data_IF_532937758473
#
_entry.id   IF_532937758473
#
_cell.length_a   1.000
_cell.length_b   1.000
_cell.length_c   1.000
_cell.angle_alpha   90.00
_cell.angle_beta   90.00
_cell.angle_gamma   90.00
#
_symmetry.space_group_name_H-M   'P 1'
#
loop_
_entity.id
_entity.type
_entity.pdbx_description
1 polymer ?
#
# COMPACT_ATOMS: atom_id res chain seq x y z
N UNK A 1 23.12 58.37 64.95
CA UNK A 1 24.38 58.39 64.70
C UNK A 1 24.76 56.77 64.38
N UNK A 2 25.22 56.59 62.92
CA UNK A 2 26.06 55.61 62.19
C UNK A 2 26.07 53.88 62.38
N UNK A 3 25.64 53.01 62.26
CA UNK A 3 26.60 52.74 60.92
C UNK A 3 25.85 51.36 60.51
N UNK A 4 24.98 50.75 59.63
CA UNK A 4 26.15 49.96 58.74
C UNK A 4 26.50 48.41 58.65
N UNK A 5 26.31 47.91 57.47
CA UNK A 5 26.76 46.56 57.34
C UNK A 5 26.60 44.74 58.15
N UNK A 6 25.91 43.94 57.42
CA UNK A 6 26.71 43.55 56.45
C UNK A 6 25.75 42.34 56.31
N UNK A 7 25.35 42.08 54.63
CA UNK A 7 24.46 41.39 53.68
C UNK A 7 24.93 40.08 53.97
N UNK A 8 24.30 38.90 53.85
CA UNK A 8 25.05 37.17 53.21
C UNK A 8 23.34 36.65 52.73
N UNK A 9 23.62 37.44 51.29
CA UNK A 9 22.60 36.54 50.26
C UNK A 9 22.56 34.81 50.42
N UNK A 10 21.48 34.16 50.59
CA UNK A 10 21.57 32.85 50.05
C UNK A 10 20.93 33.12 48.63
N UNK A 11 21.84 32.48 47.79
CA UNK A 11 21.19 32.15 46.14
C UNK A 11 20.39 30.79 46.33
N UNK A 12 18.97 31.18 46.28
CA UNK A 12 18.29 29.85 46.06
C UNK A 12 18.38 29.97 44.56
N UNK A 13 18.86 28.53 44.04
CA UNK A 13 19.61 27.90 42.99
C UNK A 13 18.16 27.36 42.50
N UNK A 14 16.83 28.14 41.68
CA UNK A 14 15.94 27.56 40.90
C UNK A 14 16.45 26.48 39.68
N UNK A 15 16.33 24.67 40.13
CA UNK A 15 16.18 24.31 39.34
C UNK A 15 15.31 24.11 38.05
N UNK A 16 14.95 24.54 36.83
CA UNK A 16 14.38 24.58 35.88
C UNK A 16 13.67 23.32 35.78
N UNK A 17 12.54 22.46 36.17
CA UNK A 17 11.87 20.92 35.51
C UNK A 17 11.85 21.07 34.27
N UNK A 18 13.03 20.51 33.38
CA UNK A 18 12.72 20.67 31.85
C UNK A 18 11.35 19.09 31.93
N UNK A 19 10.12 19.84 31.69
CA UNK A 19 9.31 18.51 31.08
C UNK A 19 9.66 18.44 29.68
N UNK A 20 10.20 16.80 29.50
CA UNK A 20 10.35 16.52 28.45
C UNK A 20 9.18 15.87 28.14
N UNK A 21 8.77 16.39 27.01
CA UNK A 21 7.79 16.06 25.71
C UNK A 21 8.19 14.98 25.15
N UNK A 22 7.33 13.73 25.47
CA UNK A 22 7.77 12.43 24.56
C UNK A 22 7.35 12.46 23.46
N UNK A 23 8.08 13.38 22.08
CA UNK A 23 7.55 12.95 20.72
C UNK A 23 7.67 11.31 20.53
N UNK A 24 6.13 11.18 20.57
CA UNK A 24 6.21 9.91 19.40
C UNK A 24 6.10 9.67 17.85
N UNK A 25 7.52 10.17 17.67
CA UNK A 25 7.54 10.03 15.97
C UNK A 25 7.82 8.49 15.79
N UNK A 26 6.31 8.22 15.13
CA UNK A 26 6.32 6.84 14.53
C UNK A 26 7.53 6.83 13.49
N UNK A 27 8.36 6.29 13.81
CA UNK A 27 9.77 5.87 12.78
C UNK A 27 8.95 4.44 11.64
N UNK A 28 9.07 4.67 10.48
CA UNK A 28 8.70 3.80 9.51
C UNK A 28 9.95 3.08 10.22
N UNK A 29 9.70 1.62 10.39
CA UNK A 29 10.80 0.85 10.49
C UNK A 29 11.57 0.57 9.57
N UNK A 30 12.47 1.23 8.99
CA UNK A 30 13.29 1.19 7.62
C UNK A 30 14.42 0.33 8.72
N UNK A 31 13.75 -1.23 9.08
CA UNK A 31 15.11 -2.27 9.26
C UNK A 31 15.96 -2.43 8.12
N UNK A 32 17.11 -1.52 7.69
CA UNK A 32 18.10 -1.81 7.06
C UNK A 32 19.31 -2.92 8.30
N UNK A 33 18.75 -3.94 8.77
CA UNK A 33 20.11 -4.43 9.54
C UNK A 33 20.42 -5.06 8.14
N UNK A 34 22.35 -4.64 8.64
CA UNK A 34 23.02 -4.20 7.38
C UNK A 34 24.18 -5.84 7.47
N UNK A 35 23.36 -6.87 8.32
CA UNK A 35 24.06 -8.16 8.32
C UNK A 35 23.68 -8.74 6.66
N UNK A 36 25.31 -9.00 6.01
CA UNK A 36 25.22 -9.29 4.40
C UNK A 36 24.24 -10.73 4.52
N UNK A 37 23.39 -10.49 2.98
CA UNK A 37 22.83 -11.68 3.00
C UNK A 37 23.35 -12.74 2.35
N UNK A 38 22.78 -13.84 2.99
CA UNK A 38 23.43 -15.47 3.22
C UNK A 38 23.56 -15.46 1.28
N UNK A 39 24.73 -16.35 1.04
CA UNK A 39 25.13 -16.97 -0.57
C UNK A 39 23.99 -17.86 -0.37
N UNK A 40 23.34 -17.80 -1.78
CA UNK A 40 22.05 -18.36 -2.18
C UNK A 40 20.36 -18.24 -1.53
N UNK A 41 20.71 -17.26 -1.07
CA UNK A 41 19.49 -16.28 -0.32
C UNK A 41 19.19 -15.02 -0.98
N UNK A 42 17.80 -14.04 -0.78
CA UNK A 42 17.85 -12.88 -1.07
C UNK A 42 16.78 -12.50 -0.11
N UNK A 43 17.08 -11.33 0.40
CA UNK A 43 15.70 -10.14 1.02
C UNK A 43 14.67 -10.36 0.16
N UNK A 44 13.44 -10.10 0.81
CA UNK A 44 12.36 -9.65 0.64
C UNK A 44 11.91 -8.85 1.39
N UNK A 45 10.84 -7.53 1.37
CA UNK A 45 9.91 -7.09 1.78
C UNK A 45 8.98 -6.78 1.30
N UNK A 46 7.75 -7.36 1.50
CA UNK A 46 6.41 -6.95 0.89
C UNK A 46 5.58 -6.01 1.91
N UNK A 47 5.10 -4.94 1.49
CA UNK A 47 4.45 -3.70 1.84
C UNK A 47 3.16 -3.87 1.33
N UNK A 48 1.87 -3.51 2.00
CA UNK A 48 0.68 -3.34 1.80
C UNK A 48 0.09 -2.20 1.58
N UNK A 49 -0.66 -1.86 0.65
CA UNK A 49 -0.93 -0.60 0.31
C UNK A 49 -2.81 -0.72 0.12
N UNK A 50 -3.65 -0.22 0.26
CA UNK A 50 -4.86 0.18 -0.11
C UNK A 50 -5.65 1.32 -1.27
N UNK A 51 -6.21 1.22 -2.62
CA UNK A 51 -6.65 1.88 -2.85
C UNK A 51 -8.27 2.12 -2.51
N UNK A 52 -8.37 3.46 -2.92
CA UNK A 52 -9.49 3.95 -2.33
C UNK A 52 -10.71 3.44 -2.34
N UNK A 53 -11.47 3.17 -1.38
CA UNK A 53 -12.68 2.68 -1.32
C UNK A 53 -13.77 3.88 -0.43
N UNK A 54 -15.32 3.59 -0.29
CA UNK A 54 -16.31 3.77 -0.09
C UNK A 54 -16.89 3.34 1.11
N UNK A 55 -15.76 2.81 1.81
CA UNK A 55 -16.09 2.40 3.21
C UNK A 55 -16.09 3.22 4.55
N UNK A 56 -16.03 2.60 5.97
CA UNK A 56 -15.38 2.98 7.38
C UNK A 56 -14.35 2.69 7.51
N UNK A 57 -13.98 1.26 7.02
CA UNK A 57 -13.42 0.47 7.05
C UNK A 57 -13.46 -0.61 6.33
N UNK A 58 -12.60 -1.30 6.13
CA UNK A 58 -12.32 -3.14 5.57
C UNK A 58 -11.48 -3.69 6.36
N UNK A 59 -11.80 -4.84 7.16
CA UNK A 59 -10.80 -5.53 8.37
C UNK A 59 -10.81 -6.63 7.62
N UNK A 60 -9.24 -7.01 7.22
CA UNK A 60 -8.87 -8.19 6.15
C UNK A 60 -7.85 -8.96 7.31
N UNK A 61 -8.58 -10.10 7.88
CA UNK A 61 -7.58 -11.26 8.46
C UNK A 61 -6.82 -11.76 7.36
N UNK A 62 -5.13 -11.60 7.90
CA UNK A 62 -4.25 -12.38 7.17
C UNK A 62 -3.32 -13.11 8.24
N UNK A 63 -3.25 -13.67 7.64
CA UNK A 63 -2.50 -15.09 8.50
C UNK A 63 -1.25 -15.52 8.21
N UNK A 64 -0.65 -15.98 6.90
CA UNK A 64 0.51 -16.34 6.09
C UNK A 64 0.95 -15.39 4.49
N UNK A 65 1.87 -15.05 4.40
CA UNK A 65 2.15 -14.95 3.14
C UNK A 65 3.35 -15.69 3.07
N UNK A 66 3.78 -16.28 2.08
CA UNK A 66 4.51 -16.91 1.03
C UNK A 66 4.86 -16.59 -0.25
N UNK A 67 6.12 -16.95 -0.85
CA UNK A 67 6.47 -16.68 -2.71
C UNK A 67 6.95 -17.50 -3.20
N UNK A 68 6.68 -18.20 -4.01
CA UNK A 68 6.69 -18.74 -5.33
C UNK A 68 8.17 -18.32 -6.06
N UNK A 69 9.46 -19.37 -5.69
CA UNK A 69 10.55 -18.76 -6.70
C UNK A 69 10.92 -19.83 -7.11
N UNK A 70 11.04 -19.67 -8.45
CA UNK A 70 12.25 -20.64 -8.89
C UNK A 70 13.72 -20.16 -9.31
N UNK A 71 14.37 -21.35 -8.59
CA UNK A 71 15.59 -21.30 -8.13
C UNK A 71 16.45 -21.95 -9.80
N UNK A 72 16.05 -22.09 -10.54
CA UNK A 72 16.80 -22.39 -11.62
C UNK A 72 16.71 -21.19 -12.61
N UNK A 73 16.18 -19.80 -12.71
CA UNK A 73 16.73 -18.73 -13.21
C UNK A 73 15.40 -18.61 -14.13
N UNK A 74 14.23 -19.82 -14.45
CA UNK A 74 13.03 -19.63 -15.36
C UNK A 74 12.64 -18.42 -15.53
N UNK A 75 12.13 -17.40 -16.29
CA UNK A 75 10.91 -16.44 -16.57
C UNK A 75 9.92 -17.16 -16.93
N UNK A 76 8.68 -16.87 -16.62
CA UNK A 76 7.22 -17.14 -17.25
C UNK A 76 7.41 -16.02 -18.46
N UNK A 77 6.54 -16.75 -19.36
CA UNK A 77 5.41 -15.40 -20.61
C UNK A 77 4.94 -14.45 -19.46
N UNK A 78 5.45 -13.30 -19.38
CA UNK A 78 5.19 -12.38 -18.80
C UNK A 78 3.85 -11.09 -19.68
N UNK A 79 3.55 -11.85 -20.65
CA UNK A 79 2.48 -11.40 -22.37
C UNK A 79 1.14 -11.79 -21.20
N UNK A 80 0.37 -11.13 -20.35
CA UNK A 80 -0.81 -11.33 -19.31
C UNK A 80 -1.44 -9.81 -19.22
N UNK A 81 -2.46 -9.56 -18.73
CA UNK A 81 -3.48 -8.51 -18.58
C UNK A 81 -2.83 -8.14 -16.79
N UNK A 82 -2.93 -7.07 -16.40
CA UNK A 82 -2.88 -6.83 -15.37
C UNK A 82 -4.11 -7.30 -14.49
N UNK A 83 -5.84 -7.53 -15.16
CA UNK A 83 -6.40 -7.78 -15.13
C UNK A 83 -6.38 -9.12 -14.33
N UNK A 84 -5.62 -10.14 -15.00
CA UNK A 84 -5.76 -11.53 -14.58
C UNK A 84 -4.60 -11.69 -13.28
N UNK A 85 -4.29 -10.58 -12.85
CA UNK A 85 -3.10 -10.89 -11.87
C UNK A 85 -3.36 -11.34 -10.57
N UNK A 86 -4.57 -11.35 -10.04
CA UNK A 86 -4.64 -11.65 -8.86
C UNK A 86 -6.24 -12.67 -8.74
N UNK A 87 -6.15 -13.66 -8.38
CA UNK A 87 -6.87 -14.83 -8.47
C UNK A 87 -7.22 -15.50 -7.00
N UNK A 88 -8.38 -16.95 -6.85
CA UNK A 88 -8.04 -17.57 -5.68
C UNK A 88 -7.10 -18.88 -6.26
N UNK A 89 -6.29 -19.65 -5.50
CA UNK A 89 -5.67 -20.90 -5.33
C UNK A 89 -6.29 -22.02 -5.96
N UNK A 90 -7.63 -21.72 -6.74
CA UNK A 90 -8.03 -23.30 -7.10
C UNK A 90 -9.19 -22.94 -8.54
N UNK A 91 -8.63 -22.12 -9.21
CA UNK A 91 -8.37 -22.76 -10.75
C UNK A 91 -7.42 -23.05 -11.14
N UNK A 92 -8.10 -24.38 -11.23
CA UNK A 92 -7.08 -25.67 -11.68
C UNK A 92 -6.50 -25.75 -12.61
N UNK A 93 -6.48 -24.64 -13.96
CA UNK A 93 -5.96 -25.27 -15.18
C UNK A 93 -4.68 -24.97 -15.46
N UNK A 94 -3.79 -24.60 -14.83
CA UNK A 94 -2.51 -23.91 -15.66
C UNK A 94 -1.52 -25.25 -15.00
N UNK A 95 -1.69 -25.92 -14.18
CA UNK A 95 -0.78 -26.95 -13.71
C UNK A 95 -0.51 -28.15 -14.38
N UNK A 96 -1.33 -28.63 -15.86
CA UNK A 96 -0.97 -29.62 -16.03
C UNK A 96 0.71 -29.83 -16.79
N UNK A 97 1.48 -29.16 -16.50
CA UNK A 97 2.68 -29.23 -16.84
C UNK A 97 3.46 -29.77 -15.39
N UNK A 98 4.53 -31.19 -15.60
CA UNK A 98 5.25 -31.93 -14.52
C UNK A 98 5.70 -30.72 -13.69
N UNK A 99 5.23 -30.89 -12.08
CA UNK A 99 6.42 -30.42 -11.30
C UNK A 99 7.68 -29.87 -11.70
N UNK A 100 7.94 -28.53 -11.78
CA UNK A 100 8.75 -28.24 -12.27
C UNK A 100 9.67 -28.11 -10.62
N UNK A 101 10.73 -28.95 -10.62
CA UNK A 101 11.40 -29.15 -9.47
C UNK A 101 12.09 -27.99 -8.96
N UNK A 102 12.31 -27.54 -9.53
CA UNK A 102 13.38 -25.90 -9.46
C UNK A 102 12.19 -24.86 -8.58
N UNK A 103 10.94 -25.43 -8.35
CA UNK A 103 9.96 -24.16 -7.68
C UNK A 103 9.68 -24.63 -6.26
N UNK A 104 10.16 -23.62 -5.28
CA UNK A 104 9.53 -23.85 -4.10
C UNK A 104 8.90 -22.50 -3.73
N UNK A 105 7.92 -22.86 -2.23
CA UNK A 105 7.32 -22.18 -2.07
C UNK A 105 8.02 -21.61 -0.90
N UNK A 106 8.29 -20.47 -0.39
CA UNK A 106 9.48 -20.10 0.88
C UNK A 106 8.66 -18.97 1.66
N UNK A 107 8.31 -19.43 3.17
CA UNK A 107 7.67 -18.45 4.05
C UNK A 107 8.32 -17.17 4.17
N UNK A 108 7.38 -15.93 4.50
CA UNK A 108 8.06 -14.40 4.73
C UNK A 108 7.42 -14.45 6.39
N UNK A 109 8.18 -14.11 6.73
CA UNK A 109 7.78 -13.40 8.65
C UNK A 109 7.10 -12.57 8.38
N UNK A 110 5.59 -12.16 8.97
CA UNK A 110 4.27 -11.27 9.12
C UNK A 110 3.93 -11.38 10.70
N UNK A 111 3.33 -10.48 10.92
CA UNK A 111 2.44 -9.98 12.02
C UNK A 111 1.18 -10.77 11.68
N UNK A 112 0.95 -12.09 12.45
CA UNK A 112 -0.48 -12.68 12.11
C UNK A 112 -1.42 -11.20 12.37
N UNK A 113 -2.64 -11.17 11.77
CA UNK A 113 -4.34 -10.78 12.36
C UNK A 113 -4.72 -9.66 11.41
N UNK A 114 -5.58 -9.05 11.88
CA UNK A 114 -6.76 -8.23 11.38
C UNK A 114 -5.94 -6.76 10.80
N UNK A 115 -6.09 -6.63 9.60
CA UNK A 115 -5.58 -5.82 9.27
C UNK A 115 -6.74 -4.12 8.79
N UNK A 116 -7.15 -3.39 9.29
CA UNK A 116 -7.61 -2.31 8.68
C UNK A 116 -6.93 -1.47 7.14
N UNK A 117 -7.64 -1.98 5.58
CA UNK A 117 -7.07 -1.84 4.94
C UNK A 117 -7.17 -0.37 4.36
N UNK A 118 -8.41 0.61 5.02
CA UNK A 118 -8.60 1.75 4.68
C UNK A 118 -7.54 2.96 5.07
N UNK A 119 -6.42 2.33 5.68
CA UNK A 119 -6.06 2.98 6.85
C UNK A 119 -4.67 2.88 6.35
N UNK A 120 -4.44 2.02 5.33
CA UNK A 120 -3.34 2.12 4.22
C UNK A 120 -3.61 3.29 2.40
N UNK A 121 -4.66 3.65 2.40
CA UNK A 121 -4.68 4.74 1.62
C UNK A 121 -3.77 6.00 1.50
N UNK A 122 -3.88 6.66 0.47
CA UNK A 122 -3.62 8.01 0.03
C UNK A 122 -1.75 7.82 0.64
N UNK A 123 -1.72 6.91 0.26
CA UNK A 123 0.32 6.96 0.25
C UNK A 123 0.72 6.50 1.67
N UNK A 124 -0.49 6.31 2.51
CA UNK A 124 0.17 5.41 3.61
C UNK A 124 0.88 3.71 2.80
N UNK A 125 1.21 2.88 3.64
CA UNK A 125 1.92 1.43 3.39
C UNK A 125 2.27 1.05 5.14
N UNK A 126 2.12 -0.15 4.90
CA UNK A 126 3.15 -1.01 5.90
C UNK A 126 3.57 -2.30 5.79
N UNK A 127 4.45 -2.42 6.31
CA UNK A 127 5.02 -3.73 5.87
C UNK A 127 4.57 -5.16 6.10
N UNK A 128 3.95 -5.67 5.63
CA UNK A 128 3.00 -6.82 5.46
C UNK A 128 4.17 -7.92 6.06
N UNK A 129 4.80 -8.08 5.04
CA UNK A 129 5.82 -9.40 5.47
C UNK A 129 7.41 -9.01 5.09
N UNK A 130 8.37 -10.04 5.59
CA UNK A 130 9.46 -9.92 4.84
C UNK A 130 10.22 -11.01 5.89
N UNK A 131 11.25 -11.14 4.59
CA UNK A 131 12.33 -12.09 5.49
C UNK A 131 13.72 -12.55 4.27
N UNK A 132 14.75 -13.44 4.76
CA UNK A 132 15.41 -14.25 3.56
C UNK A 132 14.39 -15.35 2.84
N UNK A 133 14.75 -15.77 2.15
CA UNK A 133 14.23 -16.23 1.17
C UNK A 133 14.92 -16.95 -0.30
N UNK A 134 14.95 -18.42 -0.50
CA UNK A 134 16.02 -19.20 -1.14
C UNK A 134 16.08 -17.90 -2.38
N UNK A 135 17.51 -17.64 -2.89
CA UNK A 135 17.84 -16.66 -3.88
C UNK A 135 17.38 -17.63 -5.45
N UNK A 136 16.52 -16.50 -6.35
CA UNK A 136 15.71 -17.06 -7.43
C UNK A 136 15.28 -16.18 -8.19
N UNK A 137 14.37 -16.22 -9.33
CA UNK A 137 12.99 -15.93 -10.05
C UNK A 137 11.61 -15.45 -9.49
N UNK A 138 11.22 -14.58 -8.63
CA UNK A 138 10.04 -14.77 -7.73
C UNK A 138 8.78 -14.46 -8.88
N UNK A 139 7.67 -15.65 -8.77
CA UNK A 139 7.13 -15.85 -9.51
C UNK A 139 5.57 -15.39 -9.02
N UNK A 140 5.29 -15.65 -7.78
CA UNK A 140 3.97 -15.31 -6.87
C UNK A 140 3.62 -15.46 -5.92
N UNK A 141 2.69 -14.73 -5.23
CA UNK A 141 2.67 -14.45 -3.72
C UNK A 141 1.52 -14.79 -3.31
N UNK A 142 1.43 -15.86 -2.28
CA UNK A 142 0.57 -16.63 -1.93
C UNK A 142 -0.22 -15.22 -0.03
N UNK A 143 -1.08 -15.46 -0.20
CA UNK A 143 -1.89 -14.52 0.79
C UNK A 143 -2.56 -15.28 1.17
N UNK A 144 -2.58 -16.14 2.26
CA UNK A 144 -3.62 -16.71 3.43
C UNK A 144 -4.26 -15.75 4.48
N UNK A 145 -5.50 -15.77 3.97
CA UNK A 145 -6.68 -15.14 4.64
C UNK A 145 -7.01 -15.49 5.86
N UNK A 146 -7.91 -15.08 6.83
CA UNK A 146 -8.55 -16.32 7.62
C UNK A 146 -10.26 -15.97 7.65
N UNK A 147 -11.29 -16.32 9.00
CA UNK A 147 -12.12 -16.23 8.44
C UNK A 147 -12.92 -14.74 9.27
N UNK A 148 -12.08 -13.75 10.08
CA UNK A 148 -12.28 -12.33 10.56
C UNK A 148 -12.29 -11.48 10.04
N UNK A 149 -13.27 -11.52 8.75
CA UNK A 149 -13.26 -10.33 7.81
C UNK A 149 -14.48 -9.74 7.42
N UNK A 150 -14.35 -8.46 7.74
CA UNK A 150 -15.91 -7.71 7.75
C UNK A 150 -15.56 -5.99 7.16
N UNK A 151 -16.52 -5.54 6.93
CA UNK A 151 -16.52 -4.28 6.57
C UNK A 151 -17.34 -3.71 7.52
N UNK A 152 -16.76 -1.82 7.38
CA UNK A 152 -17.79 -1.08 8.48
C UNK A 152 -18.46 -0.10 7.40
N UNK A 153 -19.96 -0.07 6.84
CA UNK A 153 -20.49 1.12 6.65
C UNK A 153 -21.80 1.87 6.87
N UNK A 154 -21.28 3.34 7.12
CA UNK A 154 -22.80 3.51 8.34
C UNK A 154 -22.40 3.49 9.50
N UNK A 155 -21.33 2.74 9.77
CA UNK A 155 -21.30 2.45 11.11
C UNK A 155 -21.59 0.96 11.69
N UNK A 156 -22.45 0.47 10.24
CA UNK A 156 -22.84 -1.02 10.36
C UNK A 156 -21.27 -2.05 10.11
N UNK A 157 -21.59 -3.09 10.86
CA UNK A 157 -20.67 -3.99 10.95
C UNK A 157 -21.37 -5.14 9.74
N UNK A 158 -20.65 -5.84 8.95
CA UNK A 158 -20.84 -6.52 7.83
C UNK A 158 -19.88 -7.50 7.33
N UNK A 159 -19.92 -9.19 7.79
CA UNK A 159 -19.45 -9.91 7.40
C UNK A 159 -18.89 -9.79 5.93
N UNK A 160 -17.85 -10.36 5.93
CA UNK A 160 -17.33 -10.40 4.36
C UNK A 160 -16.88 -11.92 4.18
N UNK A 161 -17.13 -12.25 3.29
CA UNK A 161 -16.71 -13.62 2.93
C UNK A 161 -16.28 -14.08 1.52
N UNK A 162 -15.18 -14.97 1.81
CA UNK A 162 -15.12 -15.41 0.31
C UNK A 162 -15.93 -16.66 -0.35
N UNK A 163 -15.85 -16.41 -1.51
CA UNK A 163 -16.59 -17.28 -2.59
C UNK A 163 -16.18 -18.27 -2.20
N UNK A 164 -16.95 -19.69 -1.87
CA UNK A 164 -16.54 -20.90 -1.80
C UNK A 164 -16.14 -21.29 -0.57
N UNK A 165 -15.68 -20.40 0.14
CA UNK A 165 -14.57 -20.72 1.73
C UNK A 165 -13.48 -20.50 0.94
N UNK A 166 -12.81 -19.96 0.29
CA UNK A 166 -11.45 -19.55 -0.30
C UNK A 166 -10.33 -18.94 0.53
N UNK A 167 -9.55 -19.37 0.89
CA UNK A 167 -8.66 -18.65 1.97
C UNK A 167 -7.39 -18.09 1.13
N UNK A 168 -6.71 -18.79 -0.09
CA UNK A 168 -5.53 -18.22 -0.28
C UNK A 168 -5.78 -17.62 -1.77
N UNK A 169 -5.01 -16.04 -1.30
CA UNK A 169 -4.83 -15.31 -2.71
C UNK A 169 -3.43 -15.52 -3.18
N UNK A 170 -3.57 -15.29 -4.63
CA UNK A 170 -2.56 -16.16 -5.37
C UNK A 170 -2.12 -14.42 -6.41
N UNK A 171 -1.52 -13.72 -6.15
CA UNK A 171 -0.67 -12.52 -6.89
C UNK A 171 0.41 -13.10 -7.98
N UNK A 172 -0.30 -12.76 -9.70
CA UNK A 172 1.42 -13.35 -10.61
C UNK A 172 2.33 -11.66 -10.38
N UNK A 173 3.04 -12.41 -10.28
CA UNK A 173 4.59 -11.01 -10.94
C UNK A 173 5.23 -11.55 -11.21
N UNK A 174 5.46 -10.31 -12.31
CA UNK A 174 6.46 -10.57 -13.95
C UNK A 174 7.87 -10.46 -13.13
N UNK A 175 8.67 -10.91 -13.88
CA UNK A 175 10.21 -10.68 -13.36
C UNK A 175 10.74 -9.51 -13.47
N UNK A 176 9.99 -8.58 -13.52
CA UNK A 176 10.83 -7.09 -13.72
C UNK A 176 10.33 -6.23 -12.47
N UNK A 177 9.01 -6.75 -11.97
CA UNK A 177 8.01 -6.03 -10.97
C UNK A 177 8.82 -5.58 -9.75
N UNK A 178 9.97 -5.71 -9.84
CA UNK A 178 11.27 -5.91 -7.83
C UNK A 178 11.50 -4.63 -8.31
N UNK A 179 11.68 -3.86 -7.10
CA UNK A 179 12.91 -3.03 -6.09
C UNK A 179 13.77 -3.75 -5.74
N UNK A 180 14.85 -3.85 -6.65
CA UNK A 180 16.61 -3.94 -6.25
C UNK A 180 16.73 -2.58 -5.22
N UNK A 181 16.96 -2.85 -4.18
CA UNK A 181 17.22 -1.63 -3.06
C UNK A 181 19.24 -1.29 -3.24
N UNK A 182 19.26 -2.86 -3.03
CA UNK A 182 20.87 -3.29 -3.04
C UNK A 182 20.75 -4.65 -3.70
N UNK A 183 21.95 -5.33 -3.91
CA UNK A 183 22.23 -6.39 -4.22
C UNK A 183 21.43 -7.81 -3.43
N UNK A 184 20.99 -8.07 -3.95
CA UNK A 184 19.65 -9.47 -3.41
C UNK A 184 18.89 -8.90 -2.40
N UNK A 185 18.54 -7.46 -2.29
CA UNK A 185 17.27 -6.95 -1.79
C UNK A 185 16.41 -6.44 -2.21
N UNK A 186 14.98 -6.98 -2.11
CA UNK A 186 14.54 -6.83 -3.07
C UNK A 186 12.83 -6.02 -1.92
N UNK A 187 12.19 -5.21 -2.64
CA UNK A 187 11.24 -4.63 -2.31
C UNK A 187 9.57 -4.75 -3.74
N UNK A 188 8.24 -4.92 -3.04
CA UNK A 188 7.15 -4.75 -4.10
C UNK A 188 6.04 -4.30 -2.79
N UNK A 189 5.64 -3.45 -3.25
CA UNK A 189 4.18 -2.74 -3.30
C UNK A 189 3.21 -3.97 -3.55
N UNK A 190 1.88 -4.18 -2.90
CA UNK A 190 0.85 -4.99 -3.21
C UNK A 190 -0.14 -3.44 -2.69
N UNK A 191 -0.93 -3.20 -3.84
CA UNK A 191 -2.12 -2.00 -3.40
C UNK A 191 -3.37 -3.08 -3.62
N UNK A 192 -3.90 -3.13 -2.78
CA UNK A 192 -5.42 -3.60 -2.64
C UNK A 192 -6.38 -3.01 -2.91
N UNK A 193 -7.44 -3.34 -4.05
CA UNK A 193 -8.19 -2.44 -4.44
C UNK A 193 -9.32 -2.28 -3.81
N UNK A 194 -9.95 -2.38 -2.35
CA UNK A 194 -10.94 -2.43 -1.79
C UNK A 194 -12.57 -2.14 -2.53
N UNK A 195 -12.85 -1.06 -3.78
CA UNK A 195 -13.31 -0.87 -4.04
C UNK A 195 -13.32 -2.07 -4.90
N UNK A 196 -12.87 -2.69 -6.00
CA UNK A 196 -12.90 -3.83 -6.38
C UNK A 196 -13.19 -4.75 -5.90
N UNK A 197 -12.59 -4.80 -4.88
CA UNK A 197 -12.38 -6.52 -4.48
C UNK A 197 -13.78 -6.68 -3.40
N UNK A 198 -14.42 -5.87 -2.81
CA UNK A 198 -15.73 -5.61 -2.24
C UNK A 198 -17.18 -5.73 -3.04
N UNK A 199 -17.67 -6.89 -3.43
CA UNK A 199 -18.90 -6.84 -4.21
C UNK A 199 -20.30 -7.32 -3.09
N UNK A 200 -21.05 -6.45 -3.34
CA UNK A 200 -22.33 -6.49 -2.71
C UNK A 200 -23.11 -7.38 -3.58
N UNK A 201 -23.55 -8.69 -3.09
CA UNK A 201 -24.55 -9.49 -3.60
C UNK A 201 -26.20 -8.48 -3.51
N UNK A 202 -27.24 -9.01 -4.36
CA UNK A 202 -28.40 -8.80 -4.39
C UNK A 202 -29.21 -9.14 -3.11
N UNK A 203 -28.76 -10.21 -2.33
CA UNK A 203 -29.15 -9.85 -1.05
C UNK A 203 -28.81 -9.15 0.37
N UNK A 204 -27.57 -8.22 -0.26
CA UNK A 204 -27.51 -7.36 0.76
C UNK A 204 -26.10 -7.93 1.33
N UNK A 205 -25.33 -9.12 1.30
CA UNK A 205 -23.93 -9.97 1.94
C UNK A 205 -23.21 -9.04 0.89
N UNK A 206 -22.09 -9.32 1.17
CA UNK A 206 -20.63 -8.72 0.98
C UNK A 206 -19.91 -10.36 0.84
N UNK A 207 -19.04 -10.31 -0.43
CA UNK A 207 -18.22 -11.05 -0.76
C UNK A 207 -17.10 -10.56 -1.01
N UNK A 208 -15.66 -11.20 -0.87
CA UNK A 208 -14.56 -10.81 -1.29
C UNK A 208 -14.24 -11.65 -2.78
N UNK A 209 -13.67 -10.83 -3.52
CA UNK A 209 -13.51 -11.05 -4.80
C UNK A 209 -12.03 -10.33 -4.95
N UNK A 210 -10.68 -11.14 -4.50
CA UNK A 210 -9.37 -9.97 -4.17
C UNK A 210 -9.06 -9.31 -6.01
N UNK A 211 -8.36 -8.43 -5.80
CA UNK A 211 -7.69 -7.35 -6.87
C UNK A 211 -6.79 -6.30 -6.36
N UNK A 212 -5.31 -6.94 -6.20
CA UNK A 212 -4.54 -6.70 -5.72
C UNK A 212 -3.43 -6.21 -7.31
N UNK A 213 -3.20 -4.78 -7.11
CA UNK A 213 -2.28 -4.44 -8.29
C UNK A 213 -0.73 -4.26 -7.28
N UNK A 214 0.27 -4.39 -8.11
CA UNK A 214 1.56 -4.23 -7.75
C UNK A 214 2.28 -3.22 -8.26
N UNK A 215 3.15 -2.39 -7.46
CA UNK A 215 4.03 -1.33 -7.49
C UNK A 215 5.13 -1.38 -7.44
N UNK A 216 6.16 -0.26 -7.98
CA UNK A 216 7.71 -0.40 -7.07
C UNK A 216 7.68 1.13 -7.03
N UNK A 217 8.30 1.68 -5.85
CA UNK A 217 8.64 2.98 -6.14
C UNK A 217 9.77 3.35 -6.66
N UNK A 218 11.24 2.78 -6.83
CA UNK A 218 12.53 3.33 -7.52
C UNK A 218 11.99 3.20 -9.21
N UNK A 219 11.15 2.38 -9.80
CA UNK A 219 11.10 2.23 -11.20
C UNK A 219 9.30 4.09 -11.65
N UNK A 220 8.74 3.90 -10.45
CA UNK A 220 7.33 4.75 -11.00
C UNK A 220 7.56 5.80 -9.93
N UNK A 221 6.51 6.69 -10.41
CA UNK A 221 6.80 8.05 -9.77
C UNK A 221 5.31 8.21 -8.95
N UNK A 222 5.08 9.04 -8.23
CA UNK A 222 3.69 9.42 -7.43
C UNK A 222 3.20 10.60 -7.88
N UNK A 223 1.81 11.15 -7.95
CA UNK A 223 1.59 12.34 -8.22
C UNK A 223 0.73 12.49 -6.20
N UNK A 224 0.43 13.75 -6.00
CA UNK A 224 0.06 14.03 -4.17
C UNK A 224 -0.22 15.62 -4.65
N UNK A 225 -1.88 15.87 -3.65
CA UNK A 225 -2.15 17.17 -3.87
C UNK A 225 -3.06 17.62 -2.85
N UNK A 226 -3.65 18.32 -2.87
CA UNK A 226 -5.28 18.64 -1.90
C UNK A 226 -6.26 19.27 -2.96
N UNK A 227 -7.59 18.47 -2.76
CA UNK A 227 -8.73 19.03 -3.13
C UNK A 227 -9.89 19.68 -2.32
N UNK A 228 -10.34 20.88 -1.91
CA UNK A 228 -10.89 21.87 -1.39
C UNK A 228 -12.18 21.90 -2.35
N UNK A 229 -13.26 22.48 -1.92
CA UNK A 229 -13.91 21.75 -0.33
C UNK A 229 -13.97 20.58 -0.53
N UNK A 230 -14.13 20.07 0.52
CA UNK A 230 -14.66 18.54 0.43
C UNK A 230 -16.13 18.01 0.51
N UNK A 231 -17.13 19.47 0.44
CA UNK A 231 -18.58 18.99 -0.18
C UNK A 231 -18.65 18.68 -1.18
N UNK A 232 -17.53 19.36 -2.38
CA UNK A 232 -17.91 18.76 -3.53
C UNK A 232 -17.77 17.35 -4.01
N UNK A 233 -17.10 16.58 -3.20
CA UNK A 233 -17.51 15.00 -3.33
C UNK A 233 -16.21 14.41 -4.73
N UNK A 234 -15.18 14.95 -4.68
CA UNK A 234 -14.33 14.68 -5.89
C UNK A 234 -13.43 13.20 -5.87
N UNK A 235 -13.23 12.76 -7.10
CA UNK A 235 -13.22 11.76 -7.17
C UNK A 235 -11.98 12.51 -8.31
N UNK A 236 -10.58 11.65 -8.15
CA UNK A 236 -9.27 11.92 -8.94
C UNK A 236 -8.94 10.87 -9.81
N UNK A 237 -9.50 11.08 -10.66
CA UNK A 237 -8.67 10.36 -12.10
C UNK A 237 -7.50 10.92 -12.85
N UNK A 238 -6.41 10.01 -12.49
CA UNK A 238 -4.80 10.38 -12.97
C UNK A 238 -4.98 9.26 -14.12
N UNK A 239 -4.85 10.09 -15.59
CA UNK A 239 -4.56 9.26 -16.99
C UNK A 239 -3.83 9.78 -17.72
N UNK A 240 -3.37 8.91 -18.66
CA UNK A 240 -2.57 9.09 -19.81
C UNK A 240 -2.50 9.03 -21.00
N UNK A 241 -2.08 9.31 -21.88
CA UNK A 241 -2.23 8.89 -23.67
C UNK A 241 -2.54 7.57 -24.51
N UNK A 242 -1.87 6.40 -22.96
CA UNK A 242 -1.54 4.99 -23.25
C UNK A 242 -3.25 4.40 -22.58
N UNK A 243 -4.14 4.87 -22.40
CA UNK A 243 -5.19 4.55 -21.36
C UNK A 243 -4.63 3.97 -19.89
N UNK A 244 -3.49 4.46 -19.25
CA UNK A 244 -3.54 3.68 -18.18
C UNK A 244 -4.44 4.87 -17.58
N UNK A 245 -4.68 4.37 -16.33
CA UNK A 245 -5.91 5.53 -15.38
C UNK A 245 -5.56 4.54 -13.86
N UNK A 246 -5.29 5.50 -13.17
CA UNK A 246 -5.49 5.34 -11.48
C UNK A 246 -6.47 6.36 -10.47
N UNK A 247 -6.75 6.12 -9.85
CA UNK A 247 -7.82 6.59 -8.93
C UNK A 247 -7.43 6.94 -7.31
N UNK A 248 -8.27 8.42 -7.33
CA UNK A 248 -7.76 8.46 -5.84
C UNK A 248 -8.92 9.37 -5.45
N UNK A 249 -9.55 8.72 -3.75
CA UNK A 249 -10.25 9.61 -3.20
C UNK A 249 -10.06 10.34 -2.36
N UNK A 250 -9.84 12.02 -2.05
CA UNK A 250 -8.95 12.57 -1.13
C UNK A 250 -9.55 12.39 0.35
N UNK A 251 -8.91 12.73 1.17
CA UNK A 251 -9.69 12.58 2.64
C UNK A 251 -10.29 13.26 3.37
N UNK A 252 -10.77 13.48 3.92
CA UNK A 252 -11.57 14.78 4.66
C UNK A 252 -11.56 16.28 4.58
N UNK A 253 -9.99 15.93 4.64
CA UNK A 253 -9.31 17.28 4.54
C UNK A 253 -8.41 17.95 2.78
N UNK A 254 -9.12 16.75 2.23
CA UNK A 254 -9.11 16.94 0.84
C UNK A 254 -7.78 16.35 0.14
N UNK A 255 -6.62 15.81 1.13
CA UNK A 255 -5.34 15.10 0.63
C UNK A 255 -5.78 14.11 -0.20
N UNK A 256 -4.81 13.49 -0.92
CA UNK A 256 -4.61 12.56 -2.31
C UNK A 256 -3.97 12.45 -2.56
N UNK A 257 -2.89 11.14 -2.41
CA UNK A 257 -2.19 10.68 -3.57
C UNK A 257 -2.02 9.30 -4.31
N UNK A 258 -1.35 9.14 -5.78
CA UNK A 258 -2.03 8.11 -6.20
C UNK A 258 -0.19 7.67 -6.74
N UNK A 259 -0.05 6.32 -6.40
CA UNK A 259 1.02 5.91 -6.63
C UNK A 259 1.06 4.95 -7.66
N UNK A 260 2.59 4.55 -7.89
CA UNK A 260 2.61 3.30 -9.30
C UNK A 260 2.23 4.09 -10.71
N UNK A 261 2.99 5.29 -10.60
CA UNK A 261 2.36 6.03 -12.09
C UNK A 261 4.18 5.63 -12.77
N UNK A 262 3.70 5.19 -14.10
CA UNK A 262 5.13 5.37 -14.99
C UNK A 262 5.54 6.51 -15.50
N UNK A 263 6.60 6.73 -15.39
CA UNK A 263 7.44 7.88 -15.81
C UNK A 263 6.63 8.67 -17.37
N UNK A 264 6.40 9.61 -17.36
CA UNK A 264 6.03 10.31 -18.34
C UNK A 264 4.85 11.58 -18.22
N UNK A 265 3.28 11.76 -18.72
CA UNK A 265 3.25 13.29 -19.28
C UNK A 265 1.79 12.50 -18.57
N UNK A 266 0.73 13.16 -17.12
CA UNK A 266 -0.36 12.53 -17.16
C UNK A 266 -1.31 13.66 -17.09
N UNK A 267 -2.26 13.50 -17.06
CA UNK A 267 -3.45 14.48 -16.53
C UNK A 267 -4.32 13.76 -15.56
N UNK A 268 -4.61 15.09 -14.78
CA UNK A 268 -5.09 15.05 -13.45
C UNK A 268 -7.19 15.61 -13.76
N UNK A 269 -8.13 15.02 -13.72
CA UNK A 269 -9.31 14.75 -13.81
C UNK A 269 -9.95 15.14 -12.44
N UNK A 270 -10.48 16.34 -12.16
CA UNK A 270 -10.84 16.21 -10.45
C UNK A 270 -12.25 16.21 -11.16
N UNK A 271 -13.07 15.07 -11.13
CA UNK A 271 -14.31 14.98 -11.30
C UNK A 271 -14.86 15.33 -9.74
N UNK A 272 -16.21 16.12 -9.73
CA UNK A 272 -17.28 16.91 -8.84
C UNK A 272 -18.44 16.88 -8.90
N UNK A 273 -19.27 16.92 -7.73
CA UNK A 273 -20.33 16.67 -7.56
C UNK A 273 -21.27 18.18 -6.70
N UNK A 274 -22.49 18.19 -6.37
CA UNK A 274 -22.61 19.05 -5.38
C UNK A 274 -22.64 20.48 -6.21
N UNK A 275 -23.06 20.81 -7.62
CA UNK A 275 -23.07 21.80 -8.30
C UNK A 275 -22.06 22.44 -8.69
N UNK A 276 -20.64 21.69 -8.18
CA UNK A 276 -18.97 22.30 -8.61
C UNK A 276 -18.43 22.05 -9.76
N UNK A 277 -17.57 22.68 -10.44
CA UNK A 277 -17.14 22.26 -12.03
C UNK A 277 -15.95 21.36 -11.72
N UNK A 278 -15.98 21.07 -12.78
CA UNK A 278 -14.53 19.33 -12.63
C UNK A 278 -13.67 20.18 -13.09
N UNK A 279 -12.46 19.99 -12.85
CA UNK A 279 -11.46 20.73 -13.55
C UNK A 279 -10.20 19.63 -14.27
N UNK A 280 -9.43 20.15 -14.81
CA UNK A 280 -8.36 18.69 -15.14
C UNK A 280 -7.32 19.39 -15.13
N UNK A 281 -5.99 19.21 -14.27
CA UNK A 281 -4.52 19.60 -14.55
C UNK A 281 -4.18 18.71 -15.74
N UNK A 282 -3.12 19.39 -16.78
CA UNK A 282 -3.28 19.16 -17.91
C UNK A 282 -1.24 19.16 -17.80
N UNK A 283 -1.12 18.17 -18.56
CA UNK A 283 0.79 17.83 -18.80
C UNK A 283 1.37 17.44 -17.23
N UNK A 284 1.15 16.78 -16.93
CA UNK A 284 1.88 16.68 -15.29
C UNK A 284 3.02 15.75 -15.18
N UNK A 285 4.33 15.98 -15.08
CA UNK A 285 5.01 15.33 -15.58
C UNK A 285 5.56 14.54 -14.40
N UNK A 286 5.65 12.83 -14.51
CA UNK A 286 5.90 11.76 -13.43
C UNK A 286 7.39 11.52 -13.97
N UNK A 287 8.21 11.90 -12.82
CA UNK A 287 9.40 11.34 -12.68
C UNK A 287 9.44 9.80 -12.17
N UNK A 288 10.22 8.72 -12.21
CA UNK A 288 10.55 7.77 -11.05
C UNK A 288 11.31 7.95 -10.23
N UNK A 289 10.39 7.18 -8.70
CA UNK A 289 11.27 7.49 -7.78
C UNK A 289 10.71 8.92 -7.06
N UNK A 290 10.07 9.42 -7.68
CA UNK A 290 9.75 10.78 -7.39
C UNK A 290 8.03 11.43 -6.77
N UNK A 291 7.53 12.10 -6.01
CA UNK A 291 6.71 12.47 -5.71
C UNK A 291 6.02 14.10 -6.44
N UNK A 292 5.46 13.99 -7.60
CA UNK A 292 4.86 15.42 -7.89
C UNK A 292 3.75 15.99 -7.69
N UNK A 293 3.72 17.53 -7.01
CA UNK A 293 2.94 18.03 -5.99
C UNK A 293 2.10 19.10 -6.64
N UNK A 294 1.07 18.27 -7.12
CA UNK A 294 0.04 19.39 -7.51
C UNK A 294 -0.35 21.24 -6.65
N UNK A 295 -0.27 20.79 -4.89
CA UNK A 295 -0.44 21.71 -4.25
C UNK A 295 -1.79 21.78 -4.03
N UNK A 296 -2.42 23.16 -3.88
CA UNK A 296 -3.81 22.99 -3.43
C UNK A 296 -4.60 23.39 -4.72
N UNK A 297 -5.67 22.08 -4.47
CA UNK A 297 -6.85 22.86 -5.93
C UNK A 297 -8.24 23.09 -5.16
N UNK A 298 -8.54 24.40 -5.27
CA UNK A 298 -9.61 24.84 -5.48
C UNK A 298 -10.98 24.99 -6.40
N UNK A 299 -12.03 24.16 -6.10
CA UNK A 299 -13.00 23.99 -6.64
C UNK A 299 -14.17 25.18 -6.58
N UNK A 300 -14.78 25.23 -7.73
CA UNK A 300 -15.76 26.37 -7.63
C UNK A 300 -16.85 25.61 -8.74
N UNK A 301 -18.10 26.59 -8.01
CA UNK A 301 -19.62 26.40 -8.87
C UNK A 301 -19.74 27.18 -10.04
#
# INVERSE_FOLDING_TARGET
>A
MKSALLKRGLLAVSIPLLAAILLYSCKKDQSSSADPIPRNQQKVSLFLSDDPGLFDKVLLDIRKVEILIDTCGKTDDDNWNDRDRCWWDEDRDHDRQGRDTCQVWDSLSIRPGVYDLLTLRNGADTLLAGGLVKKGVMKRIRITIGDNNSLVKNNVTYPVTSVAGQSKIIVRIRHNEWDEVSTDNLQLWLDFDVQRSIIRTWNGKFILRPYINVFTILKMGSLSGRVTPWDAYPVISVYNSNKDTLYALPWRSGEFKVRGLKPGTWNVFVNTSNGYKDTTITNVTVERGRDTKLGDIKLHK
#
